data_IF_863167377121
#
_entry.id   IF_863167377121
#
_cell.length_a   1.000
_cell.length_b   1.000
_cell.length_c   1.000
_cell.angle_alpha   90.00
_cell.angle_beta   90.00
_cell.angle_gamma   90.00
#
_symmetry.space_group_name_H-M   'P 1'
#
loop_
_entity.id
_entity.type
_entity.pdbx_description
1 polymer ?
#
# COMPACT_ATOMS: atom_id res chain seq x y z
N UNK A 1 -18.88 -0.59 5.70
CA UNK A 1 -19.73 -0.40 7.11
C UNK A 1 -19.10 -0.42 8.44
N UNK A 2 -17.72 -0.73 8.67
CA UNK A 2 -17.24 -0.25 9.95
C UNK A 2 -17.67 1.42 10.35
N UNK A 3 -17.10 2.17 9.74
CA UNK A 3 -17.26 3.40 9.79
C UNK A 3 -18.83 4.09 9.71
N UNK A 4 -19.70 2.84 9.54
CA UNK A 4 -21.22 3.95 9.83
C UNK A 4 -21.65 2.64 10.84
N UNK A 5 -20.59 2.14 12.02
CA UNK A 5 -21.13 1.37 13.65
C UNK A 5 -21.00 -0.33 13.62
N UNK A 6 -19.93 -0.83 12.49
CA UNK A 6 -19.75 -2.15 12.76
C UNK A 6 -18.49 -1.65 14.03
N UNK A 7 -18.89 -3.19 14.97
CA UNK A 7 -17.76 -3.41 15.93
C UNK A 7 -16.57 -4.43 15.38
N UNK A 8 -16.92 -5.35 14.70
CA UNK A 8 -16.66 -6.51 14.14
C UNK A 8 -16.18 -6.56 12.57
N UNK A 9 -15.42 -6.52 12.32
CA UNK A 9 -14.80 -7.52 10.78
C UNK A 9 -14.68 -8.71 10.45
N UNK A 10 -15.01 -9.37 9.45
CA UNK A 10 -14.21 -10.77 9.51
C UNK A 10 -14.14 -10.50 7.50
N UNK A 11 -12.68 -11.11 7.34
CA UNK A 11 -12.07 -11.06 6.42
C UNK A 11 -13.14 -11.52 5.63
N UNK A 12 -12.48 -11.81 4.01
CA UNK A 12 -13.26 -12.15 2.81
C UNK A 12 -11.97 -12.83 2.02
N UNK A 13 -11.80 -13.60 1.33
CA UNK A 13 -10.76 -13.87 0.35
C UNK A 13 -11.18 -13.69 -1.03
N UNK A 14 -10.70 -13.24 -2.06
CA UNK A 14 -10.65 -13.51 -3.66
C UNK A 14 -11.37 -14.86 -4.03
N UNK A 15 -11.27 -15.99 -3.32
CA UNK A 15 -11.78 -17.26 -3.51
C UNK A 15 -13.05 -17.58 -2.60
N UNK A 16 -13.54 -16.28 -2.11
CA UNK A 16 -15.01 -16.59 -1.60
C UNK A 16 -15.73 -17.15 -2.22
N UNK A 17 -16.59 -18.36 -2.01
CA UNK A 17 -17.71 -18.65 -3.00
C UNK A 17 -17.43 -19.16 -3.87
N UNK A 18 -16.26 -19.50 -4.13
CA UNK A 18 -15.56 -20.13 -5.56
C UNK A 18 -14.80 -21.00 -5.60
N UNK A 19 -14.04 -21.23 -4.42
CA UNK A 19 -12.50 -22.38 -4.16
C UNK A 19 -12.41 -22.15 -2.67
N UNK A 20 -11.81 -23.19 -2.45
CA UNK A 20 -10.54 -23.33 -0.70
C UNK A 20 -9.46 -22.09 -1.39
N UNK A 21 -9.54 -21.14 -0.31
CA UNK A 21 -8.36 -19.78 -0.36
C UNK A 21 -6.93 -20.66 -0.54
N UNK A 22 -6.04 -19.96 -1.18
CA UNK A 22 -4.64 -20.37 -0.82
C UNK A 22 -3.73 -19.42 0.57
N UNK A 23 -2.73 -19.58 0.36
CA UNK A 23 -2.35 -18.40 1.74
C UNK A 23 -2.60 -17.31 1.42
N UNK A 24 -1.83 -17.17 -0.17
CA UNK A 24 -1.98 -15.60 -0.90
C UNK A 24 -3.14 -14.85 -0.70
N UNK A 25 -4.31 -15.19 -1.19
CA UNK A 25 -5.78 -15.34 -0.64
C UNK A 25 -6.07 -14.54 0.13
N UNK A 26 -5.86 -15.43 1.56
CA UNK A 26 -5.86 -15.30 3.09
C UNK A 26 -5.16 -14.17 3.48
N UNK A 27 -4.04 -13.67 3.09
CA UNK A 27 -3.11 -12.36 3.05
C UNK A 27 -3.39 -11.30 2.41
N UNK A 28 -4.18 -11.33 1.42
CA UNK A 28 -4.99 -10.45 0.40
C UNK A 28 -5.90 -9.95 1.38
N UNK A 29 -7.10 -10.63 1.87
CA UNK A 29 -8.15 -10.46 2.67
C UNK A 29 -7.97 -10.08 4.05
N UNK A 30 -7.04 -10.19 4.70
CA UNK A 30 -6.38 -9.77 5.57
C UNK A 30 -5.94 -8.71 5.73
N UNK A 31 -4.94 -8.14 4.44
CA UNK A 31 -4.87 -7.15 3.91
C UNK A 31 -5.89 -5.88 3.79
N UNK A 32 -7.07 -6.42 3.24
CA UNK A 32 -8.46 -5.46 2.76
C UNK A 32 -9.09 -5.19 3.96
N UNK A 33 -9.24 -6.15 5.07
CA UNK A 33 -9.69 -5.89 6.22
C UNK A 33 -9.05 -4.94 6.86
N UNK A 34 -7.29 -4.66 7.21
CA UNK A 34 -6.98 -3.97 7.90
C UNK A 34 -7.17 -2.46 7.27
N UNK A 35 -7.11 -2.08 5.97
CA UNK A 35 -7.11 -0.88 5.10
C UNK A 35 -8.59 -0.47 5.92
N UNK A 36 -9.90 -1.21 5.66
CA UNK A 36 -11.29 -1.17 6.16
C UNK A 36 -11.49 -0.61 7.49
N UNK A 37 -10.62 -1.29 8.21
CA UNK A 37 -10.25 -1.48 9.49
C UNK A 37 -9.48 0.30 10.02
N UNK A 38 -8.56 0.48 9.38
CA UNK A 38 -7.95 1.72 9.38
C UNK A 38 -8.33 3.20 8.99
N UNK A 39 -9.29 3.49 7.78
CA UNK A 39 -9.94 4.10 7.55
C UNK A 39 -11.54 4.07 8.06
N UNK A 40 -11.97 3.13 8.91
CA UNK A 40 -13.02 3.64 9.86
C UNK A 40 -12.92 3.78 10.84
N UNK A 41 -10.97 3.82 11.76
CA UNK A 41 -10.72 4.16 13.05
C UNK A 41 -10.80 5.74 13.03
N UNK A 42 -10.23 5.59 11.61
CA UNK A 42 -10.23 7.78 11.36
C UNK A 42 -11.51 8.35 10.95
N UNK A 43 -12.23 7.73 10.49
CA UNK A 43 -13.57 8.19 10.49
C UNK A 43 -14.23 8.46 11.78
N UNK A 44 -14.37 7.03 12.62
CA UNK A 44 -14.60 7.25 14.23
C UNK A 44 -14.07 8.40 15.19
N UNK A 45 -12.91 8.85 14.66
CA UNK A 45 -12.08 9.91 15.29
C UNK A 45 -11.18 9.12 16.16
N UNK A 46 -10.89 8.01 16.18
CA UNK A 46 -9.81 7.21 17.14
C UNK A 46 -9.29 7.94 17.43
N UNK A 47 -8.20 7.93 18.66
CA UNK A 47 -7.43 8.92 18.89
C UNK A 47 -5.75 8.19 18.49
N UNK A 48 -5.14 9.19 17.81
CA UNK A 48 -3.89 8.23 17.02
C UNK A 48 -4.47 7.40 15.58
N UNK A 49 -5.45 7.65 15.36
CA UNK A 49 -5.64 6.79 14.37
C UNK A 49 -4.79 7.56 12.86
N UNK A 50 -4.49 8.50 13.08
CA UNK A 50 -3.87 9.07 11.87
C UNK A 50 -2.47 9.37 12.01
N UNK A 51 -1.86 8.88 12.62
CA UNK A 51 -0.44 8.97 13.10
C UNK A 51 0.53 8.13 11.98
N UNK A 52 0.26 7.42 11.88
CA UNK A 52 0.31 6.05 10.62
C UNK A 52 0.78 6.61 9.17
N UNK A 53 -0.27 7.73 8.96
CA UNK A 53 -0.42 8.14 8.18
C UNK A 53 0.37 9.39 7.41
N UNK A 54 0.44 10.20 8.76
CA UNK A 54 1.42 11.26 8.97
C UNK A 54 2.55 11.23 8.75
N UNK A 55 2.67 10.01 9.91
CA UNK A 55 4.39 9.45 9.24
C UNK A 55 4.69 9.07 8.33
N UNK A 56 3.72 8.30 7.59
CA UNK A 56 3.61 8.34 5.77
C UNK A 56 4.52 9.59 4.93
N UNK A 57 3.30 10.52 5.31
CA UNK A 57 3.27 11.83 3.97
C UNK A 57 4.42 12.29 4.93
N UNK A 58 5.44 12.54 5.67
CA UNK A 58 6.76 13.08 6.25
C UNK A 58 7.77 11.75 5.45
N UNK A 59 7.76 10.84 5.85
CA UNK A 59 8.62 9.71 4.98
C UNK A 59 8.25 9.85 2.80
N UNK A 60 7.21 9.93 2.67
CA UNK A 60 6.77 10.74 1.13
C UNK A 60 7.97 12.30 0.74
N UNK A 61 7.07 12.81 1.67
CA UNK A 61 8.11 14.16 1.25
C UNK A 61 9.21 14.33 0.69
N UNK A 62 10.10 13.38 1.70
CA UNK A 62 11.67 13.22 1.65
C UNK A 62 12.01 12.27 0.81
N UNK A 63 11.26 11.05 0.26
CA UNK A 63 11.38 10.40 -0.18
C UNK A 63 11.97 9.16 0.95
N UNK A 64 12.21 9.13 1.62
CA UNK A 64 12.36 8.04 2.69
C UNK A 64 11.84 6.76 2.68
N UNK A 65 12.37 5.84 1.99
CA UNK A 65 12.04 4.66 1.46
C UNK A 65 11.47 3.32 2.65
N UNK A 66 12.80 3.55 3.91
CA UNK A 66 13.08 2.87 4.60
C UNK A 66 11.47 2.85 5.49
N UNK A 67 11.47 4.08 5.66
CA UNK A 67 10.01 4.93 6.95
C UNK A 67 8.54 4.25 6.22
N UNK A 68 8.88 4.46 4.74
CA UNK A 68 7.46 4.46 3.59
C UNK A 68 7.33 2.64 3.93
N UNK A 69 8.18 1.56 4.68
CA UNK A 69 7.76 0.11 4.41
C UNK A 69 7.46 0.58 5.89
N UNK A 70 8.37 0.87 7.10
CA UNK A 70 7.96 0.90 7.85
C UNK A 70 6.46 1.02 8.27
N UNK A 71 5.61 1.78 7.66
CA UNK A 71 4.53 2.61 7.65
C UNK A 71 3.56 1.94 7.05
N UNK A 72 4.01 1.03 5.74
CA UNK A 72 3.30 0.94 4.90
C UNK A 72 2.50 -0.73 5.69
N UNK A 73 0.96 -1.12 4.89
CA UNK A 73 0.43 -2.01 5.42
C UNK A 73 0.92 -3.02 5.23
N UNK A 74 0.86 -3.39 4.01
CA UNK A 74 1.59 -4.59 2.81
C UNK A 74 3.06 -4.20 2.50
N UNK A 75 4.27 -4.27 3.60
CA UNK A 75 5.57 -3.88 2.79
C UNK A 75 6.12 -4.59 1.89
N UNK A 76 5.89 -5.75 2.13
CA UNK A 76 6.02 -6.73 0.81
C UNK A 76 5.89 -6.55 -0.59
N UNK A 77 4.26 -6.68 -0.64
CA UNK A 77 3.74 -6.52 -1.90
C UNK A 77 4.30 -5.06 -2.27
N UNK A 78 3.99 -4.01 -1.63
CA UNK A 78 4.64 -2.45 -2.19
C UNK A 78 6.05 -2.49 -2.42
N UNK A 79 7.26 -3.17 -1.40
CA UNK A 79 8.50 -3.68 -2.03
C UNK A 79 8.43 -4.16 -3.51
N UNK A 80 7.84 -5.06 -3.61
CA UNK A 80 7.89 -6.24 -4.97
C UNK A 80 7.40 -5.45 -5.85
N UNK A 81 6.23 -4.40 -5.92
CA UNK A 81 5.84 -3.43 -7.14
C UNK A 81 6.77 -2.34 -7.63
N UNK A 82 7.55 -1.54 -6.52
CA UNK A 82 8.63 -0.75 -6.83
C UNK A 82 9.88 -0.95 -7.13
N UNK A 83 9.75 -2.41 -6.94
CA UNK A 83 11.27 -3.09 -7.53
C UNK A 83 11.60 -3.17 -8.91
N UNK A 84 9.86 -3.36 -9.26
CA UNK A 84 9.47 -3.78 -10.99
C UNK A 84 9.29 -2.73 -11.55
N UNK A 85 8.94 -1.60 -11.13
CA UNK A 85 8.84 -0.22 -11.59
C UNK A 85 10.48 0.67 -11.40
N UNK A 86 11.34 0.02 -10.85
CA UNK A 86 12.33 0.36 -10.58
C UNK A 86 13.40 0.39 -12.37
N UNK A 87 13.29 -1.32 -12.31
CA UNK A 87 13.42 -2.03 -13.54
C UNK A 87 12.89 -0.85 -14.84
N UNK A 88 12.09 -1.07 -14.66
CA UNK A 88 11.39 -0.36 -16.17
C UNK A 88 11.70 0.97 -16.54
N UNK A 89 11.96 1.62 -15.64
CA UNK A 89 12.21 3.09 -15.28
C UNK A 89 13.74 3.06 -15.79
N UNK A 90 14.29 2.83 -15.50
CA UNK A 90 15.78 2.36 -15.46
C UNK A 90 16.03 2.38 -17.50
N UNK A 91 15.30 1.72 -17.66
CA UNK A 91 14.80 1.83 -19.38
C UNK A 91 14.54 2.64 -19.74
N UNK A 92 13.31 3.89 -19.14
CA UNK A 92 12.73 4.55 -19.70
C UNK A 92 14.12 6.02 -19.68
N UNK A 93 14.49 6.14 -18.39
CA UNK A 93 15.23 7.50 -18.16
C UNK A 93 16.75 7.13 -19.26
N UNK A 94 17.35 6.33 -19.69
CA UNK A 94 18.30 6.25 -20.47
C UNK A 94 17.44 6.48 -21.97
N UNK A 95 15.88 6.19 -22.60
CA UNK A 95 15.78 7.26 -23.25
C UNK A 95 15.53 8.27 -23.47
N UNK A 96 15.66 8.76 -22.42
CA UNK A 96 15.15 10.41 -22.29
C UNK A 96 16.27 11.07 -21.69
N UNK A 97 17.55 10.43 -21.39
CA UNK A 97 18.52 11.35 -21.16
C UNK A 97 19.87 11.32 -22.87
N UNK A 98 19.25 10.19 -23.14
CA UNK A 98 19.91 10.26 -24.77
C UNK A 98 18.83 11.11 -25.80
N UNK A 99 17.88 11.73 -25.47
CA UNK A 99 17.46 12.60 -26.40
C UNK A 99 17.17 13.80 -26.20
N UNK A 100 17.71 14.22 -24.96
CA UNK A 100 18.06 15.56 -24.48
C UNK A 100 19.42 16.14 -24.74
N UNK A 101 20.56 15.23 -25.38
CA UNK A 101 22.17 15.40 -25.77
C UNK A 101 21.57 15.51 -27.35
N UNK A 102 20.90 15.46 -28.07
CA UNK A 102 20.68 15.81 -29.32
C UNK A 102 20.11 17.29 -29.87
N UNK A 103 19.58 18.53 -29.03
CA UNK A 103 19.56 19.73 -29.27
C UNK A 103 20.47 20.38 -28.07
N UNK A 104 21.92 20.25 -28.69
CA UNK A 104 22.55 21.85 -28.76
C UNK A 104 23.52 21.83 -29.73
#
# INVERSE_FOLDING_TARGET
>A
RRAAGAAFLCYVTPAEHLALPNVDDVKRGIIASKIAAHAADIAKGVRGARDIDDKMADARRVLDWDKQWECALDPETAKAIRQTEARSMKIHVRCVESSVLYEA
#
